data_IF_203016157019
#
_entry.id   IF_203016157019
#
_cell.length_a   1.000
_cell.length_b   1.000
_cell.length_c   1.000
_cell.angle_alpha   90.00
_cell.angle_beta   90.00
_cell.angle_gamma   90.00
#
_symmetry.space_group_name_H-M   'P 1'
#
loop_
_entity.id
_entity.type
_entity.pdbx_description
1 polymer ?
#
# COMPACT_ATOMS: atom_id res chain seq x y z
N UNK A 1 12.62 7.58 -44.88
CA UNK A 1 11.96 8.67 -44.24
C UNK A 1 12.03 7.80 -42.53
N UNK A 2 12.85 8.09 -41.71
CA UNK A 2 12.55 6.98 -40.22
C UNK A 2 11.47 7.24 -39.44
N UNK A 3 10.70 6.40 -39.46
CA UNK A 3 10.00 6.44 -38.45
C UNK A 3 10.32 6.53 -36.61
N UNK A 4 10.08 7.79 -36.41
CA UNK A 4 10.47 7.59 -34.95
C UNK A 4 9.57 6.81 -33.69
N UNK A 5 10.43 5.98 -33.55
CA UNK A 5 10.08 5.03 -32.46
C UNK A 5 9.55 5.98 -31.34
N UNK A 6 8.60 6.13 -30.91
CA UNK A 6 7.46 6.85 -29.53
C UNK A 6 8.13 5.87 -28.62
N UNK A 7 9.12 5.65 -28.29
CA UNK A 7 9.89 4.79 -26.90
C UNK A 7 8.24 5.26 -25.41
N UNK A 8 7.25 4.41 -25.23
CA UNK A 8 6.97 5.32 -23.96
C UNK A 8 7.74 5.19 -22.43
N UNK A 9 8.17 5.96 -22.43
CA UNK A 9 9.22 6.11 -21.36
C UNK A 9 8.43 5.01 -20.26
N UNK A 10 7.17 5.02 -19.59
CA UNK A 10 6.78 3.71 -19.34
C UNK A 10 7.06 2.37 -19.73
N UNK A 11 6.96 2.26 -20.64
CA UNK A 11 7.10 0.76 -21.29
C UNK A 11 8.58 0.52 -21.26
N UNK A 12 9.43 1.57 -21.38
CA UNK A 12 10.93 1.21 -21.58
C UNK A 12 11.49 0.78 -20.04
N UNK A 13 10.79 1.86 -18.91
CA UNK A 13 11.17 1.77 -17.67
C UNK A 13 10.48 0.11 -17.60
N UNK A 14 9.40 -0.01 -17.49
CA UNK A 14 9.49 -1.56 -17.35
C UNK A 14 10.18 -2.93 -17.43
N UNK A 15 10.41 -2.98 -18.92
CA UNK A 15 11.08 -3.68 -19.81
C UNK A 15 12.41 -3.66 -18.76
N UNK A 16 13.10 -2.61 -18.66
CA UNK A 16 14.47 -2.99 -17.57
C UNK A 16 14.07 -3.32 -16.21
N UNK A 17 12.56 -3.01 -15.68
CA UNK A 17 12.44 -3.66 -14.51
C UNK A 17 12.51 -5.01 -14.22
N UNK A 18 11.72 -5.37 -15.71
CA UNK A 18 11.85 -6.78 -15.84
C UNK A 18 13.36 -7.83 -16.11
N UNK A 19 13.78 -6.55 -16.73
CA UNK A 19 15.45 -7.56 -16.36
C UNK A 19 16.41 -7.14 -15.33
N UNK A 20 15.73 -6.36 -14.58
CA UNK A 20 16.23 -6.07 -13.41
C UNK A 20 16.34 -7.77 -12.18
N UNK A 21 17.68 -7.51 -12.01
CA UNK A 21 17.89 -8.88 -10.97
C UNK A 21 17.94 -8.60 -9.37
N UNK A 22 16.86 -8.91 -8.83
CA UNK A 22 17.11 -8.71 -7.32
C UNK A 22 18.21 -8.13 -6.59
N UNK A 23 18.12 -7.72 -5.90
CA UNK A 23 19.39 -6.88 -4.93
C UNK A 23 18.45 -7.34 -3.53
N UNK A 24 19.30 -8.68 -3.05
CA UNK A 24 19.37 -8.60 -1.15
C UNK A 24 19.28 -7.37 -0.56
N UNK A 25 19.24 -6.68 0.25
CA UNK A 25 19.25 -6.22 0.89
C UNK A 25 19.77 -7.66 2.91
N UNK A 26 20.55 -7.09 3.60
CA UNK A 26 20.75 -7.78 4.98
C UNK A 26 18.83 -7.57 5.75
N UNK A 27 19.02 -8.72 6.37
CA UNK A 27 18.11 -8.61 7.36
C UNK A 27 17.80 -7.29 8.17
N UNK A 28 16.64 -6.43 8.35
CA UNK A 28 16.63 -5.59 9.11
C UNK A 28 16.52 -6.09 10.50
N UNK A 29 16.45 -5.46 11.62
CA UNK A 29 16.33 -5.75 13.26
C UNK A 29 14.62 -5.85 13.28
N UNK A 30 14.00 -5.91 12.36
CA UNK A 30 12.48 -6.15 12.31
C UNK A 30 12.34 -7.49 11.94
N UNK A 31 13.24 -8.05 11.65
CA UNK A 31 13.09 -9.89 10.74
C UNK A 31 12.97 -9.32 9.23
N UNK A 32 12.74 -8.60 8.59
CA UNK A 32 12.43 -8.19 7.67
C UNK A 32 13.63 -8.51 6.50
N UNK A 33 13.56 -8.83 5.44
CA UNK A 33 14.20 -8.82 4.26
C UNK A 33 14.09 -7.71 3.30
N UNK A 34 15.17 -6.85 2.66
CA UNK A 34 14.71 -5.80 1.70
C UNK A 34 15.12 -6.42 0.84
N UNK A 35 14.10 -7.07 -0.60
CA UNK A 35 14.96 -6.91 -2.04
C UNK A 35 14.25 -5.77 -2.77
N UNK A 36 14.98 -5.78 -3.57
CA UNK A 36 14.89 -4.86 -4.67
C UNK A 36 15.03 -5.02 -6.27
N UNK A 37 14.43 -4.65 -6.72
CA UNK A 37 14.15 -4.48 -8.39
C UNK A 37 14.24 -2.95 -8.69
N UNK A 38 15.87 -2.75 -9.19
CA UNK A 38 15.73 -1.07 -9.50
C UNK A 38 16.28 -0.89 -10.82
N UNK A 39 15.66 -0.16 -11.98
CA UNK A 39 15.64 -0.05 -13.07
C UNK A 39 16.20 1.53 -13.21
N UNK A 40 17.32 1.95 -13.73
CA UNK A 40 18.53 2.96 -14.36
C UNK A 40 16.87 4.08 -15.02
N UNK A 41 16.17 3.50 -15.51
CA UNK A 41 14.87 4.24 -16.30
C UNK A 41 13.95 4.60 -15.13
N UNK A 42 13.84 4.73 -14.21
CA UNK A 42 12.74 5.43 -12.61
C UNK A 42 11.43 4.20 -12.26
N UNK A 43 11.84 3.45 -13.34
CA UNK A 43 10.95 1.57 -12.47
C UNK A 43 11.58 1.24 -11.03
N UNK A 44 10.93 1.23 -9.83
CA UNK A 44 11.54 0.98 -8.81
C UNK A 44 10.86 -0.26 -7.97
N UNK A 45 10.99 -1.34 -7.70
CA UNK A 45 10.12 -2.48 -6.70
C UNK A 45 10.90 -2.79 -5.37
N UNK A 46 10.52 -2.56 -4.69
CA UNK A 46 10.88 -2.80 -3.24
C UNK A 46 9.85 -3.86 -2.76
N UNK A 47 10.47 -4.82 -1.88
CA UNK A 47 8.98 -5.53 -1.02
C UNK A 47 10.15 -5.89 0.10
N UNK A 48 9.28 -6.02 1.60
CA UNK A 48 9.82 -6.18 2.88
C UNK A 48 9.32 -7.83 3.24
N UNK A 49 10.17 -8.93 3.20
CA UNK A 49 10.04 -10.34 3.38
C UNK A 49 10.16 -10.88 4.18
N UNK A 50 9.45 -11.34 5.54
CA UNK A 50 9.62 -11.94 6.33
C UNK A 50 10.37 -13.46 6.34
N UNK A 51 10.86 -13.77 7.64
CA UNK A 51 11.92 -14.90 7.42
C UNK A 51 11.72 -16.35 7.01
N UNK A 52 9.78 -16.35 6.19
CA UNK A 52 9.19 -17.63 5.91
C UNK A 52 9.18 -16.96 4.23
N UNK A 53 10.06 -16.16 4.29
CA UNK A 53 9.71 -15.50 2.04
C UNK A 53 8.22 -14.99 1.73
N UNK A 54 8.26 -14.77 2.87
CA UNK A 54 5.80 -14.51 2.39
C UNK A 54 6.35 -12.47 2.79
N UNK A 55 5.87 -11.88 1.45
CA UNK A 55 5.82 -10.40 1.46
C UNK A 55 4.87 -9.69 2.53
N UNK A 56 5.36 -8.95 3.12
CA UNK A 56 4.71 -7.84 4.39
C UNK A 56 4.28 -7.07 3.59
N UNK A 57 4.98 -6.36 2.73
CA UNK A 57 4.98 -4.86 2.33
C UNK A 57 5.56 -4.91 0.76
N UNK A 58 5.07 -4.30 0.04
CA UNK A 58 5.76 -3.79 -1.37
C UNK A 58 4.95 -2.54 -1.75
N UNK A 59 6.77 -1.68 -2.68
CA UNK A 59 6.31 -0.52 -2.80
C UNK A 59 6.60 -0.59 -4.62
N UNK A 60 5.90 -0.20 -5.18
CA UNK A 60 6.31 0.34 -6.83
C UNK A 60 6.32 1.34 -6.71
N UNK A 61 7.64 2.32 -7.45
CA UNK A 61 7.54 3.18 -8.17
C UNK A 61 7.87 3.26 -9.16
N UNK A 62 6.50 4.14 -10.07
CA UNK A 62 6.80 4.56 -11.82
C UNK A 62 7.02 5.27 -11.91
N UNK A 63 7.84 6.25 -12.49
CA UNK A 63 8.27 7.14 -12.80
C UNK A 63 7.86 8.24 -11.61
N UNK A 64 7.44 9.23 -12.03
CA UNK A 64 6.17 9.96 -10.85
C UNK A 64 5.20 9.40 -9.69
N UNK A 65 4.88 8.32 -10.24
CA UNK A 65 3.68 7.24 -9.30
C UNK A 65 4.21 6.43 -8.36
N UNK A 66 3.95 6.35 -7.45
CA UNK A 66 3.88 5.26 -6.10
C UNK A 66 2.32 4.62 -5.84
N UNK A 67 2.81 3.28 -6.01
CA UNK A 67 1.80 2.12 -5.49
C UNK A 67 2.36 1.50 -4.47
N UNK A 68 1.92 1.39 -2.98
CA UNK A 68 2.42 0.82 -1.66
C UNK A 68 1.25 -0.38 -1.16
N UNK A 69 1.74 -1.63 -1.43
CA UNK A 69 1.09 -2.68 -0.84
C UNK A 69 1.32 -3.10 0.62
N UNK A 70 0.29 -3.14 1.80
CA UNK A 70 1.31 -3.90 2.60
C UNK A 70 0.28 -4.98 3.28
N UNK A 71 0.58 -5.85 3.76
CA UNK A 71 -0.95 -7.13 4.65
C UNK A 71 -1.51 -6.30 5.56
N UNK A 72 -2.78 -6.76 5.48
CA UNK A 72 -3.67 -6.41 6.41
C UNK A 72 -4.53 -4.67 5.94
N UNK A 73 -3.70 -3.58 5.02
CA UNK A 73 -4.31 -2.01 4.86
C UNK A 73 -4.32 -2.48 3.49
N UNK A 74 -3.97 -3.29 2.07
CA UNK A 74 -4.29 -3.04 1.05
C UNK A 74 -3.56 -2.02 0.10
N UNK A 75 -3.87 -1.56 -0.96
CA UNK A 75 -3.52 -1.10 -1.91
C UNK A 75 -3.80 0.17 -1.58
N UNK A 76 -2.87 1.35 -1.37
CA UNK A 76 -2.23 2.75 -1.69
C UNK A 76 -2.05 3.20 -2.41
N UNK A 77 -2.43 4.38 -3.26
CA UNK A 77 -1.40 5.54 -4.02
C UNK A 77 -1.08 6.22 -3.95
N UNK A 78 0.05 7.26 -4.59
CA UNK A 78 0.68 8.43 -4.21
C UNK A 78 1.81 8.86 -5.28
N UNK A 79 2.12 10.01 -4.75
CA UNK A 79 3.13 10.27 -6.13
C UNK A 79 4.69 10.27 -5.38
N UNK A 80 5.93 10.50 -6.18
CA UNK A 80 7.44 10.81 -5.40
C UNK A 80 7.43 12.08 -6.00
N UNK A 81 7.72 12.99 -5.51
CA UNK A 81 8.69 14.13 -5.36
C UNK A 81 9.64 14.01 -6.00
N UNK A 82 10.08 13.80 -7.51
CA UNK A 82 12.01 13.53 -7.18
C UNK A 82 12.56 15.04 -6.87
N UNK A 83 13.19 15.04 -5.67
CA UNK A 83 14.41 15.81 -5.33
C UNK A 83 15.32 15.95 -6.54
N UNK A 84 15.78 16.96 -6.71
CA UNK A 84 16.75 17.33 -8.02
C UNK A 84 18.04 16.25 -8.24
N UNK A 85 18.19 15.45 -7.52
CA UNK A 85 18.77 14.21 -7.72
C UNK A 85 18.23 13.14 -7.95
N UNK A 86 18.23 12.64 -9.46
CA UNK A 86 17.94 11.38 -10.33
C UNK A 86 18.72 10.13 -9.68
N UNK A 87 19.09 10.36 -8.40
CA UNK A 87 19.76 8.89 -8.06
C UNK A 87 18.75 8.42 -6.67
N UNK A 88 18.44 7.05 -7.34
CA UNK A 88 17.96 5.72 -6.01
C UNK A 88 19.00 5.41 -5.20
N UNK A 89 19.27 5.03 -4.10
CA UNK A 89 17.68 4.37 -3.60
C UNK A 89 17.93 5.42 -2.05
N UNK A 90 16.54 5.38 -1.35
CA UNK A 90 16.70 5.69 0.32
C UNK A 90 15.91 6.83 0.98
N UNK A 91 15.60 7.62 -0.01
CA UNK A 91 14.83 9.50 0.44
C UNK A 91 13.62 9.70 -0.11
N UNK A 92 13.21 9.56 -1.25
CA UNK A 92 12.33 9.88 -1.56
C UNK A 92 11.11 10.06 -0.99
N UNK A 93 10.50 11.42 -0.58
CA UNK A 93 9.59 11.62 0.12
C UNK A 93 8.32 11.09 -0.58
N UNK A 94 7.26 10.23 0.08
CA UNK A 94 6.12 9.40 -0.41
C UNK A 94 4.92 10.24 -0.08
N UNK A 95 4.27 10.86 -1.65
CA UNK A 95 2.95 11.86 -0.77
C UNK A 95 1.69 10.53 -0.86
N UNK A 96 1.39 10.27 -0.08
CA UNK A 96 0.32 9.25 -0.33
C UNK A 96 -0.74 10.01 -0.16
N UNK A 97 -1.69 9.60 -1.42
CA UNK A 97 -2.87 10.05 -1.41
C UNK A 97 -3.67 10.07 -0.71
N UNK A 98 -4.76 10.64 -0.44
CA UNK A 98 -5.54 10.29 1.35
C UNK A 98 -6.54 9.21 0.78
N UNK A 99 -7.17 9.04 -0.26
CA UNK A 99 -7.66 8.06 -1.19
C UNK A 99 -7.25 6.90 -2.27
N UNK A 100 -7.79 6.41 -2.68
CA UNK A 100 -6.66 5.10 -3.53
C UNK A 100 -7.62 5.89 -4.83
N UNK A 101 -6.47 6.25 -5.58
CA UNK A 101 -6.34 6.82 -7.05
C UNK A 101 -6.80 6.26 -8.09
N UNK A 102 -8.27 5.67 -8.73
CA UNK A 102 -8.20 4.51 -9.45
C UNK A 102 -7.14 5.07 -10.69
N UNK A 103 -7.42 5.50 -11.50
CA UNK A 103 -6.39 6.30 -12.50
C UNK A 103 -4.96 5.83 -12.21
N UNK A 104 -4.48 6.25 -11.38
CA UNK A 104 -2.92 5.45 -11.12
C UNK A 104 -3.01 4.04 -10.91
N UNK A 105 -3.61 3.55 -10.39
CA UNK A 105 -3.88 1.89 -10.16
C UNK A 105 -4.02 1.19 -11.33
N UNK A 106 -5.12 1.38 -12.30
CA UNK A 106 -5.27 0.94 -13.29
C UNK A 106 -3.97 1.23 -14.67
N UNK A 107 -3.36 2.35 -14.23
CA UNK A 107 -1.99 2.54 -15.07
C UNK A 107 -0.93 1.70 -14.91
N UNK A 108 -0.67 1.62 -13.37
CA UNK A 108 0.33 0.78 -12.83
C UNK A 108 -0.02 -1.09 -12.86
N UNK A 109 -1.32 -0.98 -12.99
CA UNK A 109 -2.03 -2.50 -13.18
C UNK A 109 -1.49 -3.03 -14.81
N UNK A 110 -1.99 -2.18 -15.55
CA UNK A 110 -1.40 -2.45 -16.97
C UNK A 110 -0.60 -2.16 -17.33
N UNK A 111 0.55 -1.32 -16.67
CA UNK A 111 2.06 -1.43 -16.81
C UNK A 111 2.76 -2.82 -16.83
N UNK A 112 1.86 -3.47 -15.65
CA UNK A 112 2.83 -4.76 -14.76
C UNK A 112 1.94 -6.22 -15.65
N UNK A 113 0.96 -5.65 -16.53
CA UNK A 113 0.05 -7.03 -17.18
C UNK A 113 0.65 -7.69 -17.89
N UNK A 114 1.77 -6.79 -18.25
CA UNK A 114 2.67 -7.46 -19.42
C UNK A 114 3.48 -8.44 -19.47
N UNK A 115 3.53 -8.73 -18.03
CA UNK A 115 5.50 -9.63 -17.45
C UNK A 115 4.58 -10.92 -17.28
N UNK A 116 5.14 -11.65 -18.22
CA UNK A 116 5.30 -13.23 -18.65
C UNK A 116 6.27 -13.84 -17.75
N UNK A 117 7.32 -13.21 -17.11
CA UNK A 117 8.06 -13.66 -15.99
C UNK A 117 8.02 -14.64 -15.20
N UNK A 118 9.21 -15.19 -14.61
CA UNK A 118 9.10 -15.77 -13.39
C UNK A 118 9.40 -15.31 -11.80
N UNK A 119 9.99 -13.79 -11.99
CA UNK A 119 9.80 -13.48 -10.90
C UNK A 119 8.87 -13.51 -9.80
N UNK A 120 9.12 -13.55 -8.71
CA UNK A 120 7.38 -13.86 -7.36
C UNK A 120 7.60 -12.99 -6.91
N UNK A 121 8.31 -11.92 -7.02
CA UNK A 121 7.86 -10.23 -6.40
C UNK A 121 6.94 -9.71 -7.24
N UNK A 122 7.58 -9.56 -8.89
CA UNK A 122 6.75 -8.83 -9.66
C UNK A 122 5.70 -9.49 -9.31
N UNK A 123 5.53 -10.97 -10.09
CA UNK A 123 4.33 -11.42 -10.23
C UNK A 123 3.20 -11.31 -9.15
N UNK A 124 3.94 -11.33 -7.68
CA UNK A 124 3.06 -10.98 -6.64
C UNK A 124 2.28 -9.27 -7.02
N UNK A 125 3.06 -8.45 -7.13
CA UNK A 125 2.75 -7.00 -7.43
C UNK A 125 1.67 -6.74 -8.13
N UNK A 126 1.55 -7.99 -9.53
CA UNK A 126 1.10 -7.40 -10.90
C UNK A 126 -0.65 -7.77 -9.96
N UNK A 127 -0.49 -9.46 -9.10
CA UNK A 127 -1.72 -9.95 -8.58
C UNK A 127 -2.57 -8.85 -7.64
N UNK A 128 -1.94 -8.43 -6.95
CA UNK A 128 -2.13 -7.52 -5.72
C UNK A 128 -2.78 -5.73 -6.77
N UNK A 129 -2.42 -5.60 -7.67
CA UNK A 129 -2.92 -4.49 -8.15
C UNK A 129 -3.80 -4.97 -9.32
N UNK A 130 -4.09 -5.78 -9.63
CA UNK A 130 -5.22 -6.79 -10.48
C UNK A 130 -6.10 -6.90 -9.70
N UNK A 131 -6.21 -7.71 -8.19
CA UNK A 131 -7.23 -7.79 -7.44
C UNK A 131 -7.73 -6.11 -6.64
N UNK A 132 -6.54 -5.19 -6.55
CA UNK A 132 -7.18 -3.83 -6.16
C UNK A 132 -7.99 -3.24 -7.48
N UNK A 133 -7.76 -3.14 -8.61
CA UNK A 133 -8.51 -2.91 -9.76
C UNK A 133 -10.02 -3.24 -9.66
N UNK A 134 -10.09 -4.80 -9.40
CA UNK A 134 -11.47 -5.83 -9.54
C UNK A 134 -12.17 -4.78 -8.12
N UNK A 135 -11.66 -4.98 -7.23
CA UNK A 135 -12.27 -4.40 -5.96
C UNK A 135 -12.70 -2.61 -6.11
N UNK A 136 -12.01 -1.91 -6.84
CA UNK A 136 -12.43 -1.13 -7.27
C UNK A 136 -13.33 -0.89 -7.97
N UNK A 137 -13.93 -1.61 -9.22
CA UNK A 137 -14.82 -2.31 -9.89
C UNK A 137 -16.41 -2.38 -8.81
N UNK A 138 -16.20 -3.47 -7.90
CA UNK A 138 -16.96 -3.32 -7.32
C UNK A 138 -17.72 -3.09 -6.45
N UNK A 139 -16.55 -1.47 -6.01
CA UNK A 139 -17.29 -0.52 -4.86
C UNK A 139 -17.69 0.34 -5.84
N UNK A 140 -17.56 0.43 -7.34
CA UNK A 140 -18.62 1.57 -7.86
C UNK A 140 -19.63 1.28 -8.30
N UNK A 141 -20.23 0.14 -8.34
CA UNK A 141 -21.72 -0.75 -8.81
C UNK A 141 -22.37 -0.67 -7.03
N UNK A 142 -21.66 -0.44 -5.81
CA UNK A 142 -22.46 -0.05 -4.82
C UNK A 142 -22.59 1.29 -4.27
N UNK A 143 -22.13 2.28 -5.03
CA UNK A 143 -22.30 3.66 -4.51
C UNK A 143 -23.84 4.16 -5.32
N UNK A 144 -24.57 4.08 -4.34
CA UNK A 144 -25.96 4.56 -5.64
C UNK A 144 -25.71 5.95 -6.19
N UNK A 145 -26.03 6.22 -7.18
CA UNK A 145 -26.25 7.72 -7.79
C UNK A 145 -27.54 8.35 -7.23
N UNK A 146 -27.47 8.17 -6.40
CA UNK A 146 -28.28 9.61 -5.95
C UNK A 146 -26.74 10.37 -5.43
N UNK A 147 -27.09 11.41 -6.69
CA UNK A 147 -27.87 12.57 -7.38
C UNK A 147 -27.53 13.22 -8.71
N UNK A 148 -27.89 12.35 -9.73
CA UNK A 148 -27.97 12.95 -11.20
C UNK A 148 -29.20 12.76 -11.98
N UNK A 149 -30.09 13.05 -10.96
CA UNK A 149 -31.41 13.66 -12.27
C UNK A 149 -32.26 14.56 -11.68
N UNK A 150 -32.40 15.37 -11.65
CA UNK A 150 -33.19 16.56 -12.46
C UNK A 150 -32.70 17.81 -13.38
N UNK A 151 -32.81 17.21 -14.70
CA UNK A 151 -32.92 17.98 -15.93
C UNK A 151 -33.59 19.06 -15.59
N UNK A 152 -33.30 20.67 -16.49
CA UNK A 152 -33.93 20.99 -17.47
C UNK A 152 -34.46 22.10 -17.11
N UNK A 153 -33.74 23.66 -17.63
CA UNK A 153 -34.49 24.64 -17.61
C UNK A 153 -35.54 25.35 -17.42
N UNK A 154 -34.55 26.98 -16.85
CA UNK A 154 -35.48 27.95 -17.69
C UNK A 154 -34.58 28.97 -17.42
N UNK A 155 -34.15 29.92 -18.55
CA UNK A 155 -33.69 31.46 -18.14
C UNK A 155 -34.42 32.39 -17.36
N UNK A 156 -33.36 33.64 -17.55
CA UNK A 156 -34.10 35.03 -17.26
C UNK A 156 -34.29 35.31 -15.88
N UNK A 157 -33.67 36.63 -15.73
CA UNK A 157 -34.07 37.81 -15.22
C UNK A 157 -34.11 38.62 -14.03
N UNK A 158 -33.46 39.49 -13.43
CA UNK A 158 -33.61 40.90 -13.02
C UNK A 158 -34.21 41.02 -11.34
N UNK A 159 -33.94 41.21 -10.52
CA UNK A 159 -33.72 42.10 -9.23
C UNK A 159 -34.82 42.08 -9.12
N UNK A 160 -34.97 42.12 -7.53
CA UNK A 160 -35.73 43.18 -6.48
C UNK A 160 -34.81 42.95 -5.45
N UNK A 161 -34.20 43.83 -4.81
CA UNK A 161 -34.24 44.91 -3.97
C UNK A 161 -34.78 44.99 -2.58
N UNK A 162 -35.02 44.86 -1.24
CA UNK A 162 -35.95 45.00 -1.03
C UNK A 162 -34.76 45.10 0.93
N UNK A 163 -34.16 46.25 0.92
CA UNK A 163 -33.80 46.73 1.45
C UNK A 163 -34.35 46.96 3.37
N UNK A 164 -34.02 46.61 4.39
CA UNK A 164 -34.43 46.19 6.07
C UNK A 164 -32.94 46.63 6.76
N UNK A 165 -32.82 47.96 7.02
CA UNK A 165 -31.60 48.31 8.44
C UNK A 165 -32.33 49.09 8.74
N UNK A 166 -32.46 49.78 10.31
CA UNK A 166 -31.83 49.15 11.48
C UNK A 166 -32.25 48.80 12.61
N UNK A 167 -31.66 47.88 13.42
CA UNK A 167 -31.77 47.95 14.73
C UNK A 167 -30.39 47.39 15.16
N UNK A 168 -29.75 48.65 15.98
CA UNK A 168 -28.09 48.11 15.85
C UNK A 168 -28.14 47.34 17.77
N UNK A 169 -27.27 47.15 17.86
CA UNK A 169 -26.78 45.77 19.27
C UNK A 169 -26.58 45.23 20.22
N UNK A 170 -26.87 44.03 20.22
CA UNK A 170 -25.94 43.62 21.57
C UNK A 170 -24.85 42.66 20.68
N UNK A 171 -23.82 42.36 21.21
CA UNK A 171 -22.67 42.40 20.94
C UNK A 171 -22.22 40.91 20.88
N UNK A 172 -21.62 40.56 20.01
CA UNK A 172 -21.19 39.12 19.66
C UNK A 172 -20.82 38.16 20.68
N UNK A 173 -21.42 37.24 20.73
CA UNK A 173 -21.27 35.89 21.37
C UNK A 173 -20.52 34.83 20.53
N UNK A 174 -19.47 34.48 20.24
CA UNK A 174 -18.67 33.93 19.10
C UNK A 174 -20.15 32.69 19.03
N UNK A 175 -20.65 32.75 17.83
CA UNK A 175 -20.87 31.40 17.02
C UNK A 175 -19.92 30.42 17.26
N UNK A 176 -20.22 29.55 18.25
CA UNK A 176 -19.56 28.22 17.50
C UNK A 176 -19.61 27.72 16.26
N UNK A 177 -18.62 27.75 15.23
CA UNK A 177 -18.53 27.14 14.20
C UNK A 177 -18.59 25.79 14.19
N UNK A 178 -19.69 24.85 13.60
CA UNK A 178 -19.41 23.39 13.43
C UNK A 178 -18.02 23.27 13.48
N UNK A 179 -17.25 22.10 14.50
CA UNK A 179 -16.33 21.40 14.05
C UNK A 179 -15.61 20.85 13.08
N UNK A 180 -15.19 21.64 11.58
CA UNK A 180 -15.31 20.66 10.48
C UNK A 180 -14.45 19.20 11.18
N UNK A 181 -14.73 18.26 10.44
CA UNK A 181 -13.97 17.00 10.80
C UNK A 181 -12.41 17.32 10.58
N UNK A 182 -11.37 16.63 10.81
CA UNK A 182 -10.16 17.09 10.33
C UNK A 182 -9.69 16.48 9.32
N UNK A 183 -9.65 17.68 8.27
CA UNK A 183 -8.81 17.31 6.33
C UNK A 183 -7.91 16.28 7.13
N UNK A 184 -7.93 14.86 6.21
CA UNK A 184 -6.83 14.44 6.12
C UNK A 184 -5.52 14.59 5.54
N UNK A 185 -4.61 15.26 7.11
CA UNK A 185 -3.29 15.37 6.77
C UNK A 185 -2.58 15.00 6.15
N UNK A 186 -2.02 15.30 4.86
CA UNK A 186 -1.10 14.01 3.93
C UNK A 186 -0.53 13.47 4.02
N UNK A 187 -0.34 12.01 4.72
CA UNK A 187 0.66 11.27 5.48
C UNK A 187 1.95 11.28 4.68
N UNK A 188 2.69 11.71 4.89
CA UNK A 188 4.62 11.74 4.33
C UNK A 188 4.91 10.44 4.57
N UNK A 189 4.47 9.55 3.49
CA UNK A 189 5.64 8.53 3.82
C UNK A 189 6.62 8.50 3.52
N UNK A 190 7.93 7.92 4.38
CA UNK A 190 9.02 7.48 3.96
C UNK A 190 9.11 6.08 3.42
N UNK A 191 9.89 6.06 2.35
CA UNK A 191 10.10 4.69 1.44
C UNK A 191 10.82 3.66 2.50
N UNK A 192 10.06 2.80 2.39
CA UNK A 192 10.82 1.78 3.36
C UNK A 192 10.61 1.87 4.84
N UNK A 193 9.70 3.08 5.45
CA UNK A 193 9.99 3.22 6.97
C UNK A 193 7.94 2.49 6.99
N UNK A 194 7.63 1.92 7.81
CA UNK A 194 6.64 0.88 8.33
C UNK A 194 5.73 2.20 8.20
N UNK A 195 4.11 2.00 7.69
CA UNK A 195 3.19 2.68 7.89
C UNK A 195 2.69 2.95 9.14
N UNK A 196 1.62 3.83 9.40
CA UNK A 196 1.51 4.34 10.57
C UNK A 196 0.60 3.23 11.17
N UNK A 197 0.18 2.18 10.59
CA UNK A 197 -0.89 1.54 11.18
C UNK A 197 -0.39 -0.35 10.32
N UNK A 198 1.14 -0.21 10.17
CA UNK A 198 1.15 -1.55 9.95
C UNK A 198 1.08 -2.57 10.63
N UNK A 199 0.27 -3.36 10.51
CA UNK A 199 0.48 -4.52 11.63
C UNK A 199 1.73 -5.31 12.08
N UNK A 200 2.27 -4.95 13.08
CA UNK A 200 3.06 -5.71 13.50
C UNK A 200 3.57 -7.01 12.67
N UNK A 201 4.97 -7.42 12.56
CA UNK A 201 4.92 -9.22 12.49
C UNK A 201 4.32 -9.70 13.90
N UNK A 202 3.89 -10.44 14.12
CA UNK A 202 3.84 -11.18 15.22
C UNK A 202 5.24 -11.71 15.68
N UNK A 203 5.38 -11.22 17.06
CA UNK A 203 6.54 -11.70 17.65
C UNK A 203 6.60 -13.08 17.73
N UNK A 204 7.25 -13.89 17.23
CA UNK A 204 7.68 -15.48 17.28
C UNK A 204 8.10 -15.18 18.43
N UNK A 205 7.66 -15.83 19.36
CA UNK A 205 8.71 -15.84 20.79
C UNK A 205 9.33 -17.28 20.49
N UNK A 206 10.46 -17.12 20.08
CA UNK A 206 11.27 -18.31 20.04
C UNK A 206 11.19 -19.18 21.79
N UNK A 207 10.77 -18.78 22.20
CA UNK A 207 10.58 -19.78 23.47
C UNK A 207 9.23 -20.75 23.20
N UNK A 208 8.63 -20.46 22.41
CA UNK A 208 7.32 -21.32 21.81
C UNK A 208 7.66 -22.60 21.48
N UNK A 209 8.82 -22.76 20.82
CA UNK A 209 9.17 -24.24 20.23
C UNK A 209 9.90 -25.07 21.04
N UNK A 210 10.67 -24.19 22.03
CA UNK A 210 11.50 -24.76 22.75
C UNK A 210 10.42 -25.25 24.44
N UNK A 211 9.60 -24.84 24.23
CA UNK A 211 8.35 -25.36 24.97
C UNK A 211 7.71 -26.85 24.91
N UNK A 212 7.09 -26.47 23.32
CA UNK A 212 6.93 -28.20 23.03
C UNK A 212 7.60 -29.13 22.85
N UNK A 213 9.18 -28.92 22.40
CA UNK A 213 9.93 -29.63 22.88
C UNK A 213 10.17 -30.43 24.22
N UNK A 214 10.32 -29.65 25.49
CA UNK A 214 10.37 -29.64 26.40
C UNK A 214 9.05 -30.39 26.94
N UNK A 215 7.72 -30.05 26.36
CA UNK A 215 6.68 -31.21 27.02
C UNK A 215 6.90 -32.70 26.41
N UNK A 216 7.06 -32.63 25.11
CA UNK A 216 7.43 -33.59 24.31
C UNK A 216 8.76 -34.87 25.33
N UNK A 217 9.43 -34.20 25.60
CA UNK A 217 10.48 -34.96 26.50
C UNK A 217 9.99 -35.48 27.70
N UNK A 218 9.43 -34.49 28.48
CA UNK A 218 8.49 -34.88 29.53
C UNK A 218 7.41 -36.16 29.52
N UNK A 219 6.54 -35.60 28.27
CA UNK A 219 6.03 -36.92 28.09
C UNK A 219 6.15 -38.31 27.66
N UNK A 220 7.70 -38.47 27.07
CA UNK A 220 8.30 -39.58 26.67
C UNK A 220 9.07 -40.31 28.18
N UNK A 221 9.02 -39.69 28.87
CA UNK A 221 10.26 -39.60 30.24
C UNK A 221 9.05 -40.41 31.13
N UNK A 222 7.60 -39.87 31.04
CA UNK A 222 6.94 -40.50 31.54
C UNK A 222 5.82 -41.92 31.11
N UNK A 223 6.24 -41.67 29.86
CA UNK A 223 5.71 -43.12 29.35
C UNK A 223 6.45 -44.13 29.49
N UNK A 224 8.03 -44.12 29.22
CA UNK A 224 9.19 -44.68 29.34
C UNK A 224 8.87 -45.32 31.04
N UNK A 225 8.82 -44.63 32.01
CA UNK A 225 8.08 -45.50 33.39
C UNK A 225 7.17 -46.17 33.57
N UNK A 226 6.07 -45.41 33.28
CA UNK A 226 5.08 -46.13 33.26
C UNK A 226 5.55 -47.28 32.46
N UNK A 227 6.03 -47.81 31.46
CA UNK A 227 6.09 -49.30 30.88
C UNK A 227 6.79 -49.96 31.51
N UNK A 228 8.07 -49.48 31.79
CA UNK A 228 9.06 -49.63 33.25
C UNK A 228 8.35 -50.58 33.87
N UNK A 229 7.29 -49.73 35.16
CA UNK A 229 6.32 -50.02 36.07
C UNK A 229 5.77 -51.43 35.71
N UNK A 230 5.12 -51.44 34.52
CA UNK A 230 3.93 -52.16 34.02
C UNK A 230 4.75 -53.66 33.67
N UNK A 231 6.39 -53.43 33.02
CA UNK A 231 7.23 -54.68 33.18
C UNK A 231 7.90 -55.75 34.09
N UNK A 232 7.49 -54.82 35.29
CA UNK A 232 8.46 -55.34 36.73
C UNK A 232 6.92 -55.26 37.66
N UNK A 233 5.97 -55.21 36.94
CA UNK A 233 5.05 -55.48 38.22
C UNK A 233 4.32 -56.62 37.65
N UNK A 234 4.14 -57.15 36.52
CA UNK A 234 3.37 -58.37 35.92
C UNK A 234 4.27 -59.48 36.14
#
# INVERSE_FOLDING_TARGET
>A
MAVEPSSDPLKSAMQELYRARAVEGPLGENGLRTVWHLSPQGAELMSLVDEDGRVRRQELTLLDEHCIWASGQGVRTGRVEAGESRRPPVATEVHADPELVPQRLVRAAQALATYEGQDRYILHMQRVLALAREGLEMSSVTAPDFLSRESSTRDTVTTRTVTFTPVTPPEPVAAAEPEAAPEPEPVLLRYGQPLPNEVPPPVVRRSEGLVMVGVFCVAIVVAILMLVVLMRGG
#
